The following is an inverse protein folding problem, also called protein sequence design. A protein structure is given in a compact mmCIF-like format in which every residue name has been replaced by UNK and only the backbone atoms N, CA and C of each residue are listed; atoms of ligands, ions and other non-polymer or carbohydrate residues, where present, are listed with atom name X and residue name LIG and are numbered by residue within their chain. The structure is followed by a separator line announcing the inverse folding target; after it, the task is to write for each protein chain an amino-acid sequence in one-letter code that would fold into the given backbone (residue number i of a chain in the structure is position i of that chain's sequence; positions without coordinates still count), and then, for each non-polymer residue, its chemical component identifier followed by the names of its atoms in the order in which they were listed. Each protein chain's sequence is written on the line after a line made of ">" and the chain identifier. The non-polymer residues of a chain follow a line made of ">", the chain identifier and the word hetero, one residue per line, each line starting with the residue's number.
data_IF_263947232472
#
_entry.id   IF_263947232472
#
_cell.length_a   1.000
_cell.length_b   1.000
_cell.length_c   1.000
_cell.angle_alpha   90.00
_cell.angle_beta   90.00
_cell.angle_gamma   90.00
#
_symmetry.space_group_name_H-M   'P 1'
#
loop_
_entity.id
_entity.type
_entity.pdbx_description
1 polymer ?
#
# COMPACT_ATOMS: atom_id res chain seq x y z
N UNK A 1 -9.80 33.44 -67.88
CA UNK A 1 -11.37 33.17 -67.22
C UNK A 1 -10.58 31.18 -68.16
N UNK A 2 -10.35 30.69 -66.99
CA UNK A 2 -9.70 28.62 -67.17
C UNK A 2 -10.81 28.56 -66.68
N UNK A 3 -11.82 27.81 -67.48
CA UNK A 3 -12.74 26.94 -67.65
C UNK A 3 -11.92 25.52 -67.88
N UNK A 4 -11.59 25.21 -66.50
CA UNK A 4 -10.85 23.70 -67.30
C UNK A 4 -11.40 22.71 -65.59
N UNK A 5 -12.26 21.97 -66.32
CA UNK A 5 -13.24 21.12 -65.29
C UNK A 5 -12.53 20.26 -64.25
N UNK A 6 -11.43 19.65 -65.50
CA UNK A 6 -10.59 18.51 -64.81
C UNK A 6 -9.61 19.03 -63.95
N UNK A 7 -9.00 20.70 -63.91
CA UNK A 7 -8.08 21.20 -62.43
C UNK A 7 -9.03 21.29 -61.47
N UNK A 8 -10.15 21.60 -61.27
CA UNK A 8 -11.39 21.98 -60.25
C UNK A 8 -11.82 20.47 -59.81
N UNK A 9 -11.82 19.60 -60.64
CA UNK A 9 -12.19 18.12 -59.84
C UNK A 9 -11.07 17.34 -58.87
N UNK A 10 -10.02 18.05 -59.47
CA UNK A 10 -8.58 17.53 -58.81
C UNK A 10 -8.10 18.11 -57.59
N UNK A 11 -8.62 19.42 -57.52
CA UNK A 11 -8.54 20.52 -56.56
C UNK A 11 -9.65 19.67 -55.75
N UNK A 12 -10.77 19.69 -55.92
CA UNK A 12 -11.89 19.02 -54.72
C UNK A 12 -11.34 17.97 -54.10
N UNK A 13 -10.47 16.74 -54.48
CA UNK A 13 -10.45 15.50 -54.80
C UNK A 13 -9.49 15.71 -53.64
N UNK A 14 -8.33 16.48 -53.96
CA UNK A 14 -7.24 17.20 -53.45
C UNK A 14 -7.43 17.72 -51.64
N UNK A 15 -8.30 18.29 -51.71
CA UNK A 15 -8.65 18.96 -50.28
C UNK A 15 -9.69 17.76 -49.65
N UNK A 16 -10.77 16.86 -50.80
CA UNK A 16 -10.99 15.79 -49.85
C UNK A 16 -9.77 14.76 -48.77
N UNK A 17 -8.46 14.60 -49.96
CA UNK A 17 -7.32 13.41 -49.04
C UNK A 17 -7.04 14.44 -47.83
N UNK A 18 -6.57 15.62 -48.24
CA UNK A 18 -6.15 16.16 -47.13
C UNK A 18 -6.72 16.42 -45.39
N UNK A 19 -8.10 16.38 -45.79
CA UNK A 19 -9.12 16.02 -44.93
C UNK A 19 -9.31 15.28 -43.94
N UNK A 20 -8.59 13.90 -44.67
CA UNK A 20 -8.14 12.01 -44.24
C UNK A 20 -7.09 12.25 -43.31
N UNK A 21 -6.15 12.90 -43.51
CA UNK A 21 -4.58 12.76 -43.13
C UNK A 21 -4.43 13.51 -42.12
N UNK A 22 -5.82 14.38 -41.27
CA UNK A 22 -5.24 14.38 -39.74
C UNK A 22 -5.32 13.35 -38.72
N UNK A 23 -4.45 13.18 -38.53
CA UNK A 23 -3.96 12.16 -37.10
C UNK A 23 -4.69 13.08 -35.94
N UNK A 24 -5.84 12.65 -35.96
CA UNK A 24 -7.04 13.30 -34.97
C UNK A 24 -6.80 12.71 -32.98
N UNK A 25 -5.26 11.68 -33.38
CA UNK A 25 -4.82 11.00 -32.50
C UNK A 25 -3.68 11.76 -31.86
N UNK A 26 -3.12 12.75 -32.67
CA UNK A 26 -1.76 13.65 -31.75
C UNK A 26 -2.17 14.66 -31.01
N UNK A 27 -3.73 15.28 -30.86
CA UNK A 27 -3.87 16.68 -30.17
C UNK A 27 -4.66 15.80 -28.77
N UNK A 28 -5.13 14.96 -28.87
CA UNK A 28 -5.83 14.55 -27.40
C UNK A 28 -4.89 14.00 -26.36
N UNK A 29 -4.09 14.12 -26.38
CA UNK A 29 -3.29 13.80 -25.34
C UNK A 29 -2.60 14.20 -24.61
N UNK A 30 -2.40 16.03 -24.79
CA UNK A 30 -2.15 16.43 -23.57
C UNK A 30 -2.55 17.36 -22.80
N UNK A 31 -3.66 17.72 -22.95
CA UNK A 31 -4.70 19.22 -22.40
C UNK A 31 -5.56 17.93 -21.34
N UNK A 32 -6.06 16.76 -21.50
CA UNK A 32 -6.61 16.51 -20.89
C UNK A 32 -6.06 15.77 -19.30
N UNK A 33 -4.65 15.10 -19.54
CA UNK A 33 -3.97 14.96 -18.41
C UNK A 33 -3.32 15.76 -17.25
N UNK A 34 -3.18 17.07 -18.10
CA UNK A 34 -2.62 18.39 -17.31
C UNK A 34 -3.85 18.66 -16.03
N UNK A 35 -4.91 18.32 -16.14
CA UNK A 35 -6.49 18.86 -15.20
C UNK A 35 -6.21 17.49 -14.73
N UNK A 36 -6.25 16.43 -14.88
CA UNK A 36 -6.05 15.26 -13.68
C UNK A 36 -4.81 15.28 -12.65
N UNK A 37 -3.67 15.74 -13.16
CA UNK A 37 -2.31 15.69 -12.80
C UNK A 37 -2.73 16.88 -11.49
N UNK A 38 -2.97 18.16 -12.36
CA UNK A 38 -3.61 19.26 -11.69
C UNK A 38 -4.21 19.00 -10.04
N UNK A 39 -5.42 18.10 -10.46
CA UNK A 39 -6.64 17.83 -9.38
C UNK A 39 -5.85 16.73 -8.77
N UNK A 40 -4.78 16.00 -8.63
CA UNK A 40 -4.31 14.53 -7.73
C UNK A 40 -3.27 15.88 -7.21
N UNK A 41 -2.48 16.54 -7.40
CA UNK A 41 -1.42 17.78 -6.63
C UNK A 41 -2.16 17.87 -5.33
N UNK A 42 -3.37 18.96 -5.92
CA UNK A 42 -4.32 19.27 -4.86
C UNK A 42 -5.01 18.49 -3.90
N UNK A 43 -5.33 17.24 -4.19
CA UNK A 43 -6.13 16.19 -3.38
C UNK A 43 -4.77 16.09 -2.61
N UNK A 44 -3.19 15.34 -2.77
CA UNK A 44 -2.09 14.95 -1.82
C UNK A 44 -1.66 16.25 -1.02
N UNK A 45 -2.27 17.78 -1.29
CA UNK A 45 -1.83 18.78 -0.54
C UNK A 45 -3.17 18.77 1.01
N UNK A 46 -4.40 18.68 -0.03
CA UNK A 46 -5.54 18.79 1.71
C UNK A 46 -5.27 17.40 1.93
N UNK A 47 -5.29 16.41 1.67
CA UNK A 47 -4.78 15.20 2.29
C UNK A 47 -3.41 15.01 3.51
N UNK A 48 -2.30 16.09 2.94
CA UNK A 48 -1.44 16.12 4.11
C UNK A 48 -1.84 17.10 5.40
N UNK A 49 -2.76 18.22 4.89
CA UNK A 49 -3.51 19.00 5.60
C UNK A 49 -4.63 18.09 6.58
N UNK A 50 -4.96 17.21 5.99
CA UNK A 50 -5.85 16.65 7.06
C UNK A 50 -7.22 16.41 6.74
N UNK A 51 -7.31 17.56 5.09
CA UNK A 51 -8.71 18.06 4.44
C UNK A 51 -9.37 16.85 3.81
N UNK A 52 -9.39 15.50 4.08
CA UNK A 52 -9.87 14.31 3.74
C UNK A 52 -10.80 14.59 2.89
N UNK A 53 -11.88 14.97 3.26
CA UNK A 53 -13.35 14.97 2.43
C UNK A 53 -13.14 15.71 0.84
N UNK A 54 -12.46 16.69 1.05
CA UNK A 54 -11.65 17.58 0.22
C UNK A 54 -10.89 16.66 -1.07
N UNK A 55 -9.70 16.02 -0.25
CA UNK A 55 -9.34 14.90 -1.33
C UNK A 55 -9.77 14.14 -1.65
N UNK A 56 -10.82 13.37 -1.29
CA UNK A 56 -11.87 12.58 -2.07
C UNK A 56 -12.55 13.10 -3.28
N UNK A 57 -13.36 14.16 -3.04
CA UNK A 57 -13.83 14.81 -4.07
C UNK A 57 -12.51 15.18 -5.51
N UNK A 58 -10.90 15.63 -5.10
CA UNK A 58 -10.19 16.09 -6.15
C UNK A 58 -9.44 14.71 -6.78
N UNK A 59 -9.45 13.89 -6.07
CA UNK A 59 -9.49 12.60 -6.35
C UNK A 59 -10.16 11.84 -7.21
N UNK A 60 -11.29 11.92 -6.80
CA UNK A 60 -12.71 11.26 -7.59
C UNK A 60 -12.67 12.31 -8.96
N UNK A 61 -12.49 13.54 -9.14
CA UNK A 61 -12.41 14.36 -10.65
C UNK A 61 -11.35 14.22 -11.00
N UNK A 62 -9.83 14.03 -10.25
CA UNK A 62 -8.89 13.28 -10.99
C UNK A 62 -9.31 12.43 -11.77
N UNK A 63 -10.04 11.31 -11.69
CA UNK A 63 -10.25 10.05 -11.64
C UNK A 63 -11.41 9.68 -12.77
N UNK A 64 -12.72 11.22 -12.46
CA UNK A 64 -13.16 11.31 -14.23
C UNK A 64 -12.33 11.61 -15.57
N UNK A 65 -11.47 12.61 -15.22
CA UNK A 65 -10.47 12.56 -16.46
C UNK A 65 -9.54 11.61 -16.61
N UNK A 66 -9.08 10.68 -15.73
CA UNK A 66 -8.18 9.66 -16.38
C UNK A 66 -8.71 8.36 -15.59
N UNK A 67 -9.22 7.85 -15.59
CA UNK A 67 -9.84 6.32 -14.73
C UNK A 67 -8.79 5.63 -14.26
N UNK A 68 -7.69 5.61 -15.28
CA UNK A 68 -6.46 4.52 -15.10
C UNK A 68 -5.02 5.19 -13.46
N UNK A 69 -5.74 6.34 -13.81
CA UNK A 69 -4.42 6.76 -12.67
C UNK A 69 -4.23 6.74 -11.45
N UNK A 70 -3.37 5.74 -11.60
CA UNK A 70 -3.09 4.82 -10.10
C UNK A 70 -2.81 5.12 -9.29
N UNK A 71 -1.81 6.42 -9.32
CA UNK A 71 -1.66 7.26 -8.38
C UNK A 71 -3.05 7.81 -6.99
N UNK A 72 -3.92 8.63 -8.33
CA UNK A 72 -5.12 9.10 -8.18
C UNK A 72 -6.01 7.96 -7.09
N UNK A 73 -5.90 6.62 -7.77
CA UNK A 73 -6.63 5.68 -7.63
C UNK A 73 -6.60 5.16 -5.75
N UNK A 74 -4.89 4.81 -5.74
CA UNK A 74 -4.37 4.79 -4.06
C UNK A 74 -4.39 5.44 -3.64
N UNK A 75 -4.21 6.89 -3.66
CA UNK A 75 -4.50 8.16 -2.83
C UNK A 75 -5.79 8.07 -2.12
N UNK A 76 -6.95 8.00 -3.13
CA UNK A 76 -8.52 8.19 -2.78
C UNK A 76 -8.75 6.65 -2.12
N UNK A 77 -8.19 5.17 -2.40
CA UNK A 77 -8.57 4.57 -1.33
C UNK A 77 -7.78 4.61 0.11
N UNK A 78 -6.72 5.39 0.49
CA UNK A 78 -6.01 5.95 1.55
C UNK A 78 -6.78 7.05 1.95
N UNK A 79 -7.08 8.01 1.31
CA UNK A 79 -8.41 9.01 1.96
C UNK A 79 -9.73 8.17 2.36
N UNK A 80 -10.29 7.37 1.68
CA UNK A 80 -11.50 6.57 1.88
C UNK A 80 -11.33 5.97 3.50
N UNK A 81 -9.56 5.23 3.30
CA UNK A 81 -9.52 4.44 4.63
C UNK A 81 -9.71 5.39 6.14
N UNK A 82 -9.08 6.84 5.65
CA UNK A 82 -9.05 7.92 6.92
C UNK A 82 -10.04 8.38 7.31
N UNK A 83 -11.13 8.29 6.39
CA UNK A 83 -12.81 8.72 6.53
C UNK A 83 -13.48 7.54 6.84
N UNK A 84 -12.74 6.63 7.43
CA UNK A 84 -14.09 5.42 7.40
C UNK A 84 -14.83 4.67 6.77
N UNK A 85 -15.06 5.13 5.40
CA UNK A 85 -15.51 4.43 4.47
C UNK A 85 -15.05 3.70 4.04
N UNK A 86 -14.76 2.32 4.39
CA UNK A 86 -14.20 0.91 4.08
C UNK A 86 -14.99 0.73 2.89
N UNK A 87 -15.95 0.35 2.72
CA UNK A 87 -16.63 0.00 1.58
C UNK A 87 -16.75 0.54 0.41
N UNK A 88 -16.14 2.31 0.10
CA UNK A 88 -15.50 2.82 -0.47
C UNK A 88 -14.42 2.65 -1.27
N UNK A 89 -13.86 2.46 -0.43
CA UNK A 89 -11.60 2.06 -0.19
C UNK A 89 -11.91 1.24 -0.68
N UNK A 90 -13.05 -0.02 -0.64
CA UNK A 90 -12.40 -1.91 -1.64
C UNK A 90 -13.26 -1.36 -2.67
N UNK A 91 -14.12 -0.66 -2.93
CA UNK A 91 -14.58 -0.45 -4.65
C UNK A 91 -13.73 0.24 -5.18
N UNK A 92 -12.80 1.51 -4.79
CA UNK A 92 -11.61 2.02 -5.75
C UNK A 92 -10.34 1.29 -5.88
N UNK A 93 -10.33 0.41 -4.51
CA UNK A 93 -8.88 -0.59 -4.35
C UNK A 93 -9.37 -2.20 -5.71
N UNK A 94 -10.44 -2.33 -5.56
CA UNK A 94 -10.79 -3.24 -6.76
C UNK A 94 -10.95 -3.29 -8.02
N UNK A 95 -11.49 -1.49 -8.42
CA UNK A 95 -10.73 -0.81 -9.53
C UNK A 95 -9.34 -0.88 -10.07
N UNK A 96 -8.15 -0.35 -8.98
CA UNK A 96 -6.52 -0.15 -9.01
C UNK A 96 -6.81 -1.59 -9.64
N UNK A 97 -6.94 -2.58 -9.06
CA UNK A 97 -6.10 -3.91 -8.84
C UNK A 97 -6.58 -4.55 -10.08
N UNK A 98 -7.97 -4.29 -11.02
CA UNK A 98 -8.32 -4.34 -12.23
C UNK A 98 -7.58 -3.76 -13.14
N UNK A 99 -6.73 -2.42 -13.10
CA UNK A 99 -5.97 -1.60 -14.23
C UNK A 99 -4.52 -2.20 -14.05
N UNK A 100 -3.83 -2.88 -12.71
CA UNK A 100 -2.37 -3.19 -12.72
C UNK A 100 -2.53 -3.95 -11.28
N UNK A 101 -2.64 -5.12 -11.31
CA UNK A 101 -2.69 -5.91 -10.27
C UNK A 101 -1.50 -6.44 -9.71
N UNK A 102 -0.55 -5.72 -10.45
CA UNK A 102 1.14 -6.22 -9.78
C UNK A 102 1.81 -4.90 -9.28
N UNK A 103 1.35 -3.77 -9.09
CA UNK A 103 1.87 -2.50 -8.84
C UNK A 103 1.78 -2.66 -8.08
N UNK A 104 3.24 -2.33 -7.14
CA UNK A 104 3.44 -2.46 -5.83
C UNK A 104 2.59 -1.27 -4.96
N UNK A 105 2.31 -0.43 -5.58
CA UNK A 105 1.31 0.32 -4.09
C UNK A 105 0.41 0.80 -4.08
N UNK A 106 -0.57 -0.36 -5.58
CA UNK A 106 -1.54 -0.76 -5.39
C UNK A 106 -1.72 -1.75 -4.03
N UNK A 107 -1.27 -2.51 -4.28
CA UNK A 107 -0.89 -4.15 -3.41
C UNK A 107 -0.05 -3.72 -1.63
N UNK A 108 0.55 -2.55 -1.62
CA UNK A 108 1.09 -1.85 -0.06
C UNK A 108 -0.50 -1.26 -0.08
N UNK A 109 -0.82 -0.56 -0.86
CA UNK A 109 -2.44 -0.03 -0.01
C UNK A 109 -4.37 -1.05 0.19
N UNK A 110 -3.75 -2.25 -0.71
CA UNK A 110 -4.60 -3.19 -0.57
C UNK A 110 -4.02 -3.94 1.01
N UNK A 111 -2.66 -3.88 1.37
CA UNK A 111 -1.80 -4.40 2.76
C UNK A 111 -2.57 -3.97 3.90
N UNK A 112 -3.03 -2.32 3.48
CA UNK A 112 -3.32 -1.29 4.55
C UNK A 112 -4.54 -1.97 4.74
N UNK A 113 -4.85 -1.91 4.24
CA UNK A 113 -6.92 -2.00 3.72
C UNK A 113 -7.19 -3.14 4.46
N UNK A 114 -6.41 -4.74 4.64
CA UNK A 114 -6.15 -5.46 5.15
C UNK A 114 -6.12 -5.79 6.66
N UNK A 115 -5.36 -4.97 6.75
CA UNK A 115 -4.53 -4.95 8.21
C UNK A 115 -5.55 -3.76 8.85
N UNK A 116 -6.34 -2.44 8.53
CA UNK A 116 -7.35 -2.00 8.88
C UNK A 116 -8.74 -2.52 9.33
N UNK A 117 -8.69 -3.43 8.37
CA UNK A 117 -10.18 -4.68 8.49
C UNK A 117 -9.23 -5.91 9.51
N UNK A 118 -8.50 -5.99 10.45
CA UNK A 118 -7.78 -6.74 11.43
C UNK A 118 -7.68 -8.30 10.43
N UNK A 119 -7.21 -8.20 9.06
CA UNK A 119 -6.73 -9.05 8.40
C UNK A 119 -5.58 -9.51 8.06
N UNK A 120 -4.57 -8.97 9.23
CA UNK A 120 -3.34 -9.07 9.53
C UNK A 120 -2.63 -10.47 8.51
N UNK A 121 -2.98 -11.73 8.67
CA UNK A 121 -2.37 -12.38 7.52
C UNK A 121 -2.21 -12.41 6.25
N UNK A 122 -3.57 -11.69 5.51
CA UNK A 122 -3.41 -11.15 4.57
C UNK A 122 -3.11 -9.90 3.92
N UNK A 123 -2.84 -9.31 5.02
CA UNK A 123 -2.21 -7.87 4.92
C UNK A 123 -0.92 -8.40 4.27
N UNK A 124 0.08 -9.61 5.10
CA UNK A 124 1.02 -9.88 5.29
C UNK A 124 1.56 -10.18 3.36
N UNK A 125 0.41 -11.10 3.04
CA UNK A 125 0.29 -11.66 2.09
C UNK A 125 0.66 -10.59 0.81
N UNK A 126 -0.40 -9.31 0.67
CA UNK A 126 -0.19 -8.15 0.00
C UNK A 126 1.44 -7.37 -0.36
N UNK A 127 1.07 -7.05 1.41
CA UNK A 127 2.33 -6.50 1.99
C UNK A 127 4.07 -6.90 0.78
N UNK A 128 3.70 -8.82 1.06
CA UNK A 128 4.78 -9.65 0.19
C UNK A 128 4.99 -9.38 -1.01
N UNK A 129 3.94 -9.47 -1.93
CA UNK A 129 3.93 -9.20 -3.11
C UNK A 129 4.19 -7.64 -3.21
N UNK A 130 3.78 -6.37 -2.34
CA UNK A 130 4.20 -5.39 -2.70
C UNK A 130 5.91 -5.61 -2.38
N UNK A 131 6.82 -5.77 -2.33
CA UNK A 131 8.26 -6.08 -2.33
C UNK A 131 8.91 -6.87 -2.90
N UNK A 132 7.86 -7.58 -3.46
CA UNK A 132 8.33 -8.67 -5.00
C UNK A 132 8.70 -7.77 -5.69
N UNK A 133 7.75 -6.99 -6.23
CA UNK A 133 7.39 -5.89 -7.36
C UNK A 133 8.02 -4.78 -6.95
N UNK A 134 8.10 -3.95 -5.75
CA UNK A 134 9.59 -3.05 -4.98
C UNK A 134 10.03 -3.57 -3.88
N UNK A 135 10.99 -3.92 -4.05
CA UNK A 135 11.86 -4.52 -2.49
C UNK A 135 12.24 -2.88 -1.62
N UNK A 136 12.07 -1.50 -2.54
CA UNK A 136 12.80 -0.22 -1.46
C UNK A 136 11.03 0.47 -1.32
N UNK A 137 10.36 -0.33 -1.34
CA UNK A 137 8.78 0.46 -1.18
C UNK A 137 8.48 0.13 0.79
N UNK A 138 9.33 1.89 1.34
CA UNK A 138 9.14 2.01 2.95
C UNK A 138 8.20 1.61 3.52
N UNK A 139 6.69 1.96 2.72
CA UNK A 139 5.46 1.52 3.00
C UNK A 139 4.99 0.03 3.27
N UNK A 140 5.33 -0.60 2.52
CA UNK A 140 4.84 -2.27 2.45
C UNK A 140 5.78 -2.73 3.61
N UNK A 141 7.36 -1.98 3.80
CA UNK A 141 8.13 -2.92 4.78
C UNK A 141 7.17 -2.22 5.99
N UNK A 142 6.85 -0.72 6.38
CA UNK A 142 6.04 -0.76 7.67
C UNK A 142 4.89 -1.70 7.63
N UNK A 143 3.82 -1.85 6.90
CA UNK A 143 2.63 -2.43 6.97
C UNK A 143 2.91 -3.67 7.22
N UNK A 144 3.75 -4.53 6.92
CA UNK A 144 4.06 -5.84 6.71
C UNK A 144 4.80 -6.10 9.06
N UNK A 145 5.69 -5.05 8.77
CA UNK A 145 6.35 -5.31 10.52
C UNK A 145 4.96 -4.83 11.11
N UNK A 146 4.18 -3.94 10.96
CA UNK A 146 2.67 -3.58 11.65
C UNK A 146 1.49 -4.85 11.94
N UNK A 147 1.84 -5.32 10.73
CA UNK A 147 1.27 -6.73 10.84
C UNK A 147 1.47 -8.29 11.15
N UNK A 148 2.99 -7.96 11.53
CA UNK A 148 3.57 -9.18 11.98
C UNK A 148 3.70 -9.03 14.01
N UNK A 149 3.66 -7.26 14.11
CA UNK A 149 3.25 -6.95 15.16
C UNK A 149 1.71 -6.90 16.18
N UNK A 150 0.99 -6.96 15.22
CA UNK A 150 -0.17 -7.49 15.38
C UNK A 150 -0.45 -8.88 15.78
N UNK A 151 0.32 -9.77 15.46
CA UNK A 151 0.69 -11.17 14.84
C UNK A 151 1.15 -11.50 16.68
N UNK A 152 1.91 -11.02 17.06
CA UNK A 152 2.63 -11.05 18.11
C UNK A 152 4.15 -11.52 18.36
N UNK A 153 4.86 -11.69 16.10
CA UNK A 153 5.39 -11.58 15.85
C UNK A 153 6.43 -10.76 15.95
N UNK A 154 7.16 -10.73 17.11
CA UNK A 154 8.18 -9.49 17.27
C UNK A 154 9.34 -9.30 16.93
N UNK A 155 10.28 -10.73 16.73
CA UNK A 155 10.95 -10.88 15.76
C UNK A 155 11.04 -10.20 14.43
N UNK A 156 9.94 -10.87 13.41
CA UNK A 156 9.69 -10.29 12.35
C UNK A 156 9.38 -9.11 12.19
N UNK A 157 8.66 -8.06 12.80
CA UNK A 157 8.18 -6.88 12.72
C UNK A 157 9.52 -6.06 13.36
N UNK A 158 10.37 -6.41 13.91
CA UNK A 158 11.50 -5.71 14.26
C UNK A 158 12.77 -5.80 12.91
N UNK A 159 12.59 -6.95 12.32
CA UNK A 159 13.08 -7.19 11.09
C UNK A 159 12.93 -6.26 9.93
N UNK A 160 11.02 -5.95 10.33
CA UNK A 160 10.49 -5.12 9.21
C UNK A 160 11.01 -3.93 9.01
N UNK A 161 11.10 -3.53 10.50
CA UNK A 161 11.20 -2.45 10.51
C UNK A 161 12.96 -1.43 10.23
N UNK A 162 13.57 -2.84 10.38
CA UNK A 162 15.14 -2.55 10.33
C UNK A 162 14.95 -1.73 8.96
N UNK A 163 14.46 -3.14 7.84
CA UNK A 163 14.37 -2.49 6.53
C UNK A 163 13.74 -1.45 5.56
N UNK A 164 13.09 -1.69 6.47
CA UNK A 164 12.35 -0.32 6.42
C UNK A 164 13.33 1.85 6.79
N UNK A 165 13.58 1.52 7.74
CA UNK A 165 14.89 2.69 8.10
C UNK A 165 15.78 2.55 7.55
N UNK A 166 16.43 0.97 7.14
CA UNK A 166 17.72 1.05 5.92
C UNK A 166 17.15 2.07 4.46
N UNK A 167 16.09 1.72 4.27
CA UNK A 167 15.50 2.69 3.11
C UNK A 167 15.22 4.07 3.73
N UNK A 168 14.66 4.41 4.72
CA UNK A 168 14.21 5.56 5.06
C UNK A 168 14.59 6.13 6.64
N UNK A 169 15.64 6.17 6.79
CA UNK A 169 16.36 6.59 8.40
C UNK A 169 15.52 7.41 8.92
N UNK A 170 14.44 8.46 8.85
CA UNK A 170 14.14 9.00 9.50
C UNK A 170 12.75 9.05 9.49
N UNK A 171 12.24 7.72 9.33
CA UNK A 171 10.86 7.57 9.12
C UNK A 171 10.09 7.20 10.74
N UNK A 172 9.25 8.14 11.32
CA UNK A 172 8.72 7.67 12.67
C UNK A 172 7.76 6.72 13.01
N UNK A 173 7.04 6.03 11.82
CA UNK A 173 6.67 4.68 12.05
C UNK A 173 7.47 4.07 12.46
N UNK A 174 8.34 3.50 11.33
CA UNK A 174 9.49 2.79 11.41
C UNK A 174 10.43 2.44 13.09
N UNK A 175 10.64 4.03 12.96
CA UNK A 175 10.91 3.89 14.33
C UNK A 175 10.42 3.46 15.78
N UNK A 176 9.06 3.80 15.56
CA UNK A 176 8.43 3.82 16.72
C UNK A 176 7.60 1.88 16.71
N UNK A 177 8.15 1.16 15.37
CA UNK A 177 7.55 0.12 15.46
C UNK A 177 8.51 -0.79 16.03
N UNK A 178 10.12 -0.29 15.54
CA UNK A 178 11.09 -1.02 15.96
C UNK A 178 11.56 -0.95 17.57
N UNK A 179 11.14 0.15 17.97
CA UNK A 179 10.91 0.45 19.67
C UNK A 179 10.24 -0.48 20.33
N UNK A 180 8.88 -0.46 19.66
CA UNK A 180 7.81 -1.41 20.34
C UNK A 180 8.04 -3.11 20.39
N UNK A 181 8.24 -3.45 19.06
CA UNK A 181 9.05 -4.76 18.92
C UNK A 181 9.88 -5.21 19.63
N UNK A 182 11.15 -3.83 20.09
CA UNK A 182 12.46 -4.28 20.92
C UNK A 182 11.52 -4.32 22.43
N UNK A 183 11.03 -3.34 22.50
CA UNK A 183 10.07 -3.38 24.23
C UNK A 183 9.48 -5.37 24.48
N UNK A 184 8.72 -5.31 23.17
CA UNK A 184 8.23 -6.66 23.25
C UNK A 184 9.16 -8.22 23.79
N UNK A 185 10.16 -7.58 23.46
CA UNK A 185 11.42 -8.65 22.95
C UNK A 185 11.83 -8.62 24.56
N UNK A 186 12.03 -7.67 24.62
CA UNK A 186 13.03 -7.23 25.91
C UNK A 186 11.94 -7.90 27.01
N UNK A 187 10.57 -7.90 27.19
CA UNK A 187 9.91 -8.58 27.80
C UNK A 187 9.87 -10.25 28.06
N UNK A 188 9.70 -10.30 27.00
CA UNK A 188 9.60 -11.88 26.75
C UNK A 188 10.99 -12.57 27.58
N UNK A 189 11.86 -12.47 27.21
CA UNK A 189 13.11 -12.45 27.68
C UNK A 189 13.72 -12.73 29.31
N UNK A 190 13.23 -11.45 29.92
CA UNK A 190 12.67 -11.15 31.41
C UNK A 190 11.43 -12.29 32.15
N UNK A 191 10.46 -12.83 31.37
CA UNK A 191 9.91 -13.63 31.83
C UNK A 191 10.59 -15.01 32.16
N UNK A 192 10.70 -15.22 33.71
CA UNK A 192 11.91 -16.40 33.91
C UNK A 192 11.37 -17.41 33.33
N UNK A 193 11.19 -18.50 32.38
CA UNK A 193 11.19 -19.47 31.90
C UNK A 193 11.72 -20.14 33.31
N UNK A 194 10.51 -20.88 34.48
CA UNK A 194 10.82 -21.18 35.58
C UNK A 194 11.02 -22.94 34.95
N UNK A 195 11.80 -23.08 34.32
CA UNK A 195 12.17 -24.65 33.92
C UNK A 195 12.09 -25.49 35.21
N UNK A 196 10.67 -25.92 35.51
CA UNK A 196 10.13 -26.78 35.88
C UNK A 196 11.15 -27.67 36.91
N UNK A 197 11.46 -27.29 38.20
CA UNK A 197 11.73 -28.20 39.29
C UNK A 197 11.44 -29.26 38.96
N UNK A 198 12.10 -30.46 38.80
CA UNK A 198 11.28 -31.80 38.50
C UNK A 198 11.00 -31.87 39.77
N UNK A 199 9.62 -31.90 40.35
CA UNK A 199 9.08 -32.36 41.06
C UNK A 199 9.53 -33.45 41.60
N UNK A 200 9.79 -34.46 41.00
CA UNK A 200 10.89 -36.09 41.12
C UNK A 200 11.57 -35.71 41.73
N UNK A 201 12.79 -34.79 41.88
CA UNK A 201 13.83 -34.70 43.07
C UNK A 201 13.58 -34.18 44.60
N UNK A 202 12.19 -33.95 44.69
CA UNK A 202 11.29 -33.62 46.08
C UNK A 202 11.17 -35.07 47.02
N UNK A 203 10.50 -36.20 46.26
CA UNK A 203 10.09 -37.36 46.39
C UNK A 203 11.40 -38.59 46.76
N UNK A 204 12.00 -38.49 45.86
CA UNK A 204 13.51 -39.21 45.74
C UNK A 204 14.11 -38.89 47.25
N UNK A 205 14.22 -37.72 47.92
CA UNK A 205 14.82 -37.87 49.14
C UNK A 205 14.49 -38.18 50.28
N UNK A 206 13.02 -38.16 50.36
CA UNK A 206 12.32 -39.11 51.69
C UNK A 206 11.99 -40.20 52.12
N UNK A 207 12.39 -41.22 50.91
CA UNK A 207 12.16 -42.49 51.26
C UNK A 207 13.62 -43.32 51.59
N UNK A 208 14.62 -42.76 51.76
CA UNK A 208 15.69 -43.22 52.17
C UNK A 208 15.77 -43.18 53.53
N UNK A 209 15.14 -42.30 54.63
CA UNK A 209 15.64 -42.01 55.71
C UNK A 209 14.34 -42.88 57.11
N UNK A 210 13.57 -43.74 56.30
CA UNK A 210 12.64 -44.16 57.33
C UNK A 210 12.85 -45.71 57.52
N UNK A 211 14.35 -46.31 57.35
CA UNK A 211 14.43 -47.69 56.38
C UNK A 211 15.58 -48.38 57.36
N UNK A 212 16.06 -47.62 58.67
CA UNK A 212 17.26 -47.76 59.28
C UNK A 212 17.15 -47.18 60.94
N UNK A 213 16.37 -47.83 61.70
CA UNK A 213 16.83 -48.13 63.17
C UNK A 213 16.31 -49.20 63.84
N UNK A 214 17.59 -50.07 64.17
CA UNK A 214 16.74 -51.31 64.68
C UNK A 214 16.03 -51.29 66.03
#
# INVERSE_FOLDING_TARGET
>A
MIRCPTLILILLLLCMVMSIVTPASAAGIRHDNIGAVQLYNLAVDEATAGNFTQADNLTAQALSIQPNFTLALVTRASVLMNLRNMTGAKEVLDKAMAFDPEDANVLATMASFKQQNGADREALTYASKALEANPNLTEAWIIKGTAHGSLGEYEEELKASEQALAISPDNKLAQSNKAYATGMLNNSKKSPVNPLIPLVALICGVVLAIGRRR
#
